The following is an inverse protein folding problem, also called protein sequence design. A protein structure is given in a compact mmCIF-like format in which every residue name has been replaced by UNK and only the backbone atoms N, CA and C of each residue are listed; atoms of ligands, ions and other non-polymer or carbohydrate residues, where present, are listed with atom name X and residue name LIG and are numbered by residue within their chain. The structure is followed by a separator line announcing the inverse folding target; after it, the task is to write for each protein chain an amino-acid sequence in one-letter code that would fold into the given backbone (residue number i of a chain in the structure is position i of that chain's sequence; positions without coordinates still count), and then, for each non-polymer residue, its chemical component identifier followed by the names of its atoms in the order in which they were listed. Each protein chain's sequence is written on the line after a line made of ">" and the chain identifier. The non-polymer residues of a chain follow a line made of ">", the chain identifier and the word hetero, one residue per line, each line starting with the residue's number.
data_IF_736408819772
#
_entry.id   IF_736408819772
#
_cell.length_a   1.000
_cell.length_b   1.000
_cell.length_c   1.000
_cell.angle_alpha   90.00
_cell.angle_beta   90.00
_cell.angle_gamma   90.00
#
_symmetry.space_group_name_H-M   'P 1'
#
loop_
_entity.id
_entity.type
_entity.pdbx_description
1 polymer ?
#
# COMPACT_ATOMS: atom_id res chain seq x y z
N UNK A 1 -7.09 -18.07 -17.53
CA UNK A 1 -6.49 -17.36 -16.45
C UNK A 1 -6.32 -16.05 -17.84
N UNK A 2 -5.33 -15.11 -17.17
CA UNK A 2 -4.77 -14.20 -18.10
C UNK A 2 -3.43 -14.43 -17.43
N UNK A 3 -2.32 -13.83 -18.31
CA UNK A 3 -0.84 -14.11 -18.03
C UNK A 3 -0.39 -13.47 -16.61
N UNK A 4 -1.14 -12.13 -15.89
CA UNK A 4 -0.99 -11.75 -14.98
C UNK A 4 -1.40 -12.62 -13.82
N UNK A 5 -2.72 -13.54 -13.39
CA UNK A 5 -3.10 -14.05 -12.49
C UNK A 5 -2.12 -15.21 -12.79
N UNK A 6 -1.67 -15.98 -13.72
CA UNK A 6 -0.66 -17.06 -13.80
C UNK A 6 0.53 -16.89 -13.62
N UNK A 7 1.41 -15.29 -14.08
CA UNK A 7 2.43 -15.21 -12.93
C UNK A 7 2.49 -14.93 -11.64
N UNK A 8 1.48 -14.33 -11.02
CA UNK A 8 0.94 -14.39 -9.37
C UNK A 8 1.09 -15.90 -8.73
N UNK A 9 0.04 -16.43 -9.48
CA UNK A 9 0.01 -17.46 -9.12
C UNK A 9 1.16 -18.80 -9.37
N UNK A 10 2.26 -18.30 -9.88
CA UNK A 10 3.89 -18.99 -10.04
C UNK A 10 4.64 -18.02 -8.53
N UNK A 11 4.44 -17.09 -8.87
CA UNK A 11 5.31 -16.59 -7.27
C UNK A 11 4.84 -16.51 -6.26
N UNK A 12 3.60 -17.09 -5.81
CA UNK A 12 3.14 -17.55 -4.50
C UNK A 12 2.99 -19.10 -4.53
N UNK A 13 3.34 -19.37 -5.38
CA UNK A 13 3.42 -20.85 -5.59
C UNK A 13 2.12 -22.24 -5.50
N UNK A 14 0.65 -21.31 -5.75
CA UNK A 14 -0.47 -21.55 -5.41
C UNK A 14 -1.33 -22.90 -6.05
N UNK A 15 -0.05 -23.33 -7.32
CA UNK A 15 -0.85 -24.27 -7.91
C UNK A 15 0.24 -25.63 -7.19
N UNK A 16 0.67 -26.22 -6.09
CA UNK A 16 1.16 -27.05 -5.42
C UNK A 16 -0.02 -28.05 -4.55
N UNK A 17 0.46 -28.92 -4.85
CA UNK A 17 -0.58 -30.04 -3.83
C UNK A 17 -0.99 -29.62 -2.39
N UNK A 18 -0.03 -28.83 -1.58
CA UNK A 18 -0.66 -28.35 -0.41
C UNK A 18 -1.83 -27.34 0.13
N UNK A 19 -2.35 -27.11 -0.98
CA UNK A 19 -3.02 -25.88 -1.42
C UNK A 19 -4.76 -26.85 -1.67
N UNK A 20 -4.69 -28.23 -1.69
CA UNK A 20 -5.85 -28.92 -1.87
C UNK A 20 -6.31 -29.44 -0.55
N UNK A 21 -5.07 -28.95 0.54
CA UNK A 21 -6.18 -29.42 2.07
C UNK A 21 -6.61 -27.97 2.59
N UNK A 22 -8.09 -28.30 2.89
CA UNK A 22 -8.60 -26.98 3.63
C UNK A 22 -8.24 -26.32 4.49
N UNK A 23 -7.31 -27.05 5.11
CA UNK A 23 -6.99 -26.34 6.65
C UNK A 23 -5.87 -26.09 6.73
N UNK A 24 -4.94 -26.83 5.86
CA UNK A 24 -3.59 -25.48 5.75
C UNK A 24 -3.38 -24.76 4.69
N UNK A 25 -4.29 -25.11 3.97
CA UNK A 25 -4.25 -23.64 3.06
C UNK A 25 -5.01 -22.51 3.72
N UNK A 26 -5.39 -22.29 5.12
CA UNK A 26 -6.20 -22.02 5.41
C UNK A 26 -5.45 -21.11 6.95
N UNK A 27 -4.89 -22.25 7.61
CA UNK A 27 -3.47 -21.67 8.66
C UNK A 27 -2.42 -20.88 7.91
N UNK A 28 -1.57 -21.11 6.19
CA UNK A 28 -0.72 -20.83 5.73
C UNK A 28 -1.58 -19.43 5.17
N UNK A 29 -2.68 -19.14 5.00
CA UNK A 29 -2.84 -17.81 4.56
C UNK A 29 -3.04 -16.69 5.75
N UNK A 30 -3.54 -17.36 7.11
CA UNK A 30 -3.42 -16.83 8.45
C UNK A 30 -1.28 -16.17 8.03
N UNK A 31 -0.85 -16.89 8.18
CA UNK A 31 0.71 -16.99 8.71
C UNK A 31 1.16 -16.41 7.76
N UNK A 32 0.44 -16.08 6.00
CA UNK A 32 1.50 -15.47 5.03
C UNK A 32 0.73 -13.87 5.73
N UNK A 33 -0.53 -14.01 5.53
CA UNK A 33 -1.15 -12.24 6.25
C UNK A 33 -0.44 -11.96 7.02
N UNK A 34 0.27 -12.38 8.33
CA UNK A 34 0.80 -12.25 9.36
C UNK A 34 2.18 -11.93 8.85
N UNK A 35 2.95 -12.21 8.17
CA UNK A 35 4.32 -12.24 7.47
C UNK A 35 4.00 -11.14 6.66
N UNK A 36 3.21 -10.82 5.86
CA UNK A 36 3.11 -9.87 4.97
C UNK A 36 2.83 -8.32 5.80
N UNK A 37 1.81 -8.34 6.68
CA UNK A 37 1.87 -7.83 7.52
C UNK A 37 3.28 -7.02 8.14
N UNK A 38 3.80 -8.16 8.43
CA UNK A 38 5.09 -7.61 9.29
C UNK A 38 6.04 -6.89 8.47
N UNK A 39 6.60 -7.71 7.22
CA UNK A 39 7.10 -7.03 6.22
C UNK A 39 6.95 -5.74 5.63
N UNK A 40 5.66 -5.18 5.59
CA UNK A 40 5.00 -3.66 5.98
C UNK A 40 5.39 -3.39 6.36
N UNK A 41 5.43 -3.03 8.03
CA UNK A 41 5.93 -2.26 9.18
C UNK A 41 7.48 -2.43 8.69
N UNK A 42 8.05 -3.20 9.01
CA UNK A 42 9.49 -3.26 8.96
C UNK A 42 9.75 -2.48 7.44
N UNK A 43 9.30 -2.66 6.55
CA UNK A 43 9.76 -1.74 5.42
C UNK A 43 9.19 -0.20 5.23
N UNK A 44 8.53 -0.03 6.33
CA UNK A 44 8.06 1.22 6.20
C UNK A 44 8.80 1.76 7.43
N UNK A 45 9.07 1.66 8.18
CA UNK A 45 9.91 2.13 9.89
C UNK A 45 11.11 2.26 9.07
N UNK A 46 12.15 1.47 8.26
CA UNK A 46 13.24 1.69 7.76
C UNK A 46 13.47 2.76 6.85
N UNK A 47 12.29 2.45 5.91
CA UNK A 47 12.30 3.76 4.79
C UNK A 47 12.04 5.13 5.51
N UNK A 48 11.47 5.24 6.64
CA UNK A 48 11.25 6.36 7.74
C UNK A 48 12.75 6.56 8.60
N UNK A 49 13.45 5.54 8.49
CA UNK A 49 14.72 5.97 9.71
C UNK A 49 15.49 6.11 8.76
N UNK A 50 16.21 5.37 7.92
CA UNK A 50 17.33 5.61 7.04
C UNK A 50 17.62 6.46 6.26
N UNK A 51 16.58 7.90 5.66
CA UNK A 51 17.26 9.22 5.50
C UNK A 51 18.14 10.17 6.34
N UNK A 52 17.60 9.50 8.03
CA UNK A 52 18.22 9.84 9.05
C UNK A 52 19.96 9.49 9.49
N UNK A 53 19.59 7.80 9.35
CA UNK A 53 20.38 7.25 9.85
C UNK A 53 21.78 7.25 9.40
N UNK A 54 21.68 7.17 7.66
CA UNK A 54 22.52 7.17 6.53
C UNK A 54 23.04 7.89 5.88
N UNK A 55 21.84 9.02 6.15
CA UNK A 55 21.87 10.26 5.35
C UNK A 55 21.62 10.24 3.50
N UNK A 56 22.20 10.67 2.73
CA UNK A 56 21.91 10.84 1.00
C UNK A 56 21.77 9.47 0.74
N UNK A 57 22.62 8.38 1.13
CA UNK A 57 22.55 7.03 0.63
C UNK A 57 21.42 6.31 1.00
N UNK A 58 20.92 6.83 2.17
CA UNK A 58 19.80 6.08 3.40
C UNK A 58 18.90 6.34 3.08
N UNK A 59 18.30 8.10 2.36
CA UNK A 59 17.50 8.53 1.33
C UNK A 59 17.04 7.42 0.41
N UNK A 60 17.66 7.36 -0.56
CA UNK A 60 17.51 6.83 -1.91
C UNK A 60 17.35 4.94 -1.45
N UNK A 61 18.11 4.06 -0.46
CA UNK A 61 17.32 2.77 0.01
C UNK A 61 16.27 3.35 0.30
N UNK A 62 15.87 4.14 1.43
CA UNK A 62 14.60 4.42 2.02
C UNK A 62 13.36 4.42 0.68
N UNK A 63 13.93 5.45 -0.30
CA UNK A 63 12.69 5.10 -1.45
C UNK A 63 12.57 4.28 -2.01
N UNK A 64 13.92 3.63 -2.48
CA UNK A 64 13.94 2.19 -3.48
C UNK A 64 12.42 1.43 -2.70
N UNK A 65 13.17 0.90 -1.11
CA UNK A 65 12.33 0.41 -0.09
C UNK A 65 10.84 0.42 -0.58
N UNK A 66 10.03 1.80 -0.54
CA UNK A 66 8.59 2.56 -0.97
C UNK A 66 8.37 2.19 -1.66
N UNK A 67 8.61 2.95 -2.62
CA UNK A 67 8.69 1.97 -4.01
C UNK A 67 8.34 0.52 -4.35
N UNK A 68 9.37 -0.18 -3.88
CA UNK A 68 9.05 -1.81 -4.28
C UNK A 68 7.54 -2.03 -3.57
N UNK A 69 7.73 -1.49 -2.13
CA UNK A 69 6.16 -1.57 -1.25
C UNK A 69 5.45 -1.48 -1.99
N UNK A 70 5.44 -0.40 -2.70
CA UNK A 70 3.78 0.14 -3.81
C UNK A 70 3.77 -0.97 -4.66
N UNK A 71 4.99 -0.77 -5.35
CA UNK A 71 4.51 -2.56 -6.22
C UNK A 71 3.45 -3.33 -6.27
N UNK A 72 4.68 -4.04 -4.88
CA UNK A 72 4.00 -5.64 -4.31
C UNK A 72 2.40 -4.90 -3.61
N UNK A 73 2.15 -3.87 -3.32
CA UNK A 73 0.70 -3.50 -2.72
C UNK A 73 -0.07 -3.75 -4.14
N UNK A 74 0.15 -2.96 -5.07
CA UNK A 74 -0.59 -3.25 -6.47
C UNK A 74 -0.95 -4.47 -7.18
N UNK A 75 0.28 -4.74 -6.89
CA UNK A 75 0.25 -6.46 -7.71
C UNK A 75 -0.92 -7.62 -6.52
N UNK A 76 -0.46 -6.90 -5.17
CA UNK A 76 -1.80 -7.67 -4.18
C UNK A 76 -2.95 -7.38 -4.22
N UNK A 77 -3.53 -6.49 -4.52
CA UNK A 77 -4.59 -5.52 -4.91
C UNK A 77 -5.41 -6.24 -6.22
N UNK A 78 -4.23 -6.02 -6.75
CA UNK A 78 -4.40 -6.18 -8.83
C UNK A 78 -4.89 -7.88 -8.78
N UNK A 79 -4.08 -8.43 -8.01
CA UNK A 79 -4.53 -10.14 -7.68
C UNK A 79 -5.99 -10.03 -7.58
N UNK A 80 -6.27 -10.09 -6.09
CA UNK A 80 -7.26 -9.72 -5.29
C UNK A 80 -8.69 -9.75 -6.02
N UNK A 81 -8.47 -8.11 -6.95
CA UNK A 81 -9.51 -7.49 -7.59
C UNK A 81 -10.12 -8.87 -8.72
N UNK A 82 -8.44 -8.86 -9.90
CA UNK A 82 -8.97 -10.12 -10.64
C UNK A 82 -9.38 -11.26 -10.38
N UNK A 83 -9.41 -11.65 -8.79
CA UNK A 83 -10.39 -13.25 -8.70
C UNK A 83 -11.61 -12.95 -7.88
N UNK A 84 -11.71 -11.24 -7.59
CA UNK A 84 -13.48 -10.22 -7.73
C UNK A 84 -13.70 -10.31 -5.97
N UNK A 85 -12.29 -10.93 -5.48
CA UNK A 85 -12.36 -10.75 -3.55
C UNK A 85 -13.10 -8.81 -3.24
N UNK A 86 -13.89 -8.83 -2.85
CA UNK A 86 -14.89 -7.79 -2.28
C UNK A 86 -13.13 -6.87 -1.40
N UNK A 87 -12.94 -6.33 -1.85
CA UNK A 87 -11.69 -5.39 -1.52
C UNK A 87 -12.38 -4.25 -0.06
N UNK A 88 -13.72 -3.95 -0.15
CA UNK A 88 -14.30 -3.02 0.33
C UNK A 88 -14.79 -3.58 1.76
N UNK A 89 -15.22 -4.71 2.02
CA UNK A 89 -15.59 -5.90 3.61
C UNK A 89 -14.49 -5.86 4.00
N UNK A 90 -13.21 -5.53 3.51
CA UNK A 90 -11.89 -5.74 4.03
C UNK A 90 -11.44 -4.45 4.54
N UNK A 91 -11.62 -3.56 4.55
CA UNK A 91 -10.78 -2.26 4.22
C UNK A 91 -11.91 -0.71 5.20
N UNK A 92 -11.00 -1.45 6.45
CA UNK A 92 -11.75 -0.39 7.14
C UNK A 92 -10.68 0.83 7.32
N UNK A 93 -10.57 1.87 6.98
CA UNK A 93 -9.63 2.93 6.54
C UNK A 93 -9.92 3.47 7.98
N UNK A 94 -10.86 3.92 8.57
CA UNK A 94 -10.71 4.67 9.59
C UNK A 94 -10.37 3.81 11.33
N UNK A 95 -9.74 2.76 10.68
CA UNK A 95 -8.90 2.35 11.94
C UNK A 95 -7.72 3.43 12.58
N UNK A 96 -7.84 3.40 13.78
CA UNK A 96 -6.29 3.85 14.12
C UNK A 96 -5.24 3.39 13.42
N UNK A 97 -4.74 1.94 13.27
CA UNK A 97 -4.03 1.73 12.33
C UNK A 97 -3.66 1.88 11.45
N UNK A 98 -4.45 2.71 10.49
CA UNK A 98 -4.74 3.64 9.23
C UNK A 98 -3.92 4.63 9.66
N UNK A 99 -4.33 5.28 10.52
CA UNK A 99 -3.26 6.61 10.68
C UNK A 99 -1.78 6.61 11.15
N UNK A 100 -2.02 5.89 11.86
CA UNK A 100 -0.20 5.16 12.12
C UNK A 100 0.41 4.89 10.86
N UNK A 101 0.10 4.03 10.05
CA UNK A 101 0.66 3.65 8.33
C UNK A 101 0.86 4.52 7.84
N UNK A 102 -0.35 5.68 8.04
CA UNK A 102 -0.21 7.23 7.11
C UNK A 102 0.83 8.06 7.80
N UNK A 103 1.29 7.75 9.11
CA UNK A 103 1.57 8.69 9.78
C UNK A 103 3.67 8.57 9.72
N UNK A 104 3.85 7.02 9.41
CA UNK A 104 5.09 6.29 8.75
C UNK A 104 5.38 6.92 7.83
N UNK A 105 4.63 6.48 6.88
CA UNK A 105 4.77 6.81 5.58
C UNK A 105 5.28 7.90 5.08
N UNK A 106 4.27 9.30 5.82
CA UNK A 106 4.87 10.42 4.98
C UNK A 106 6.17 10.85 5.83
N UNK A 107 6.14 10.44 7.17
CA UNK A 107 8.01 10.88 7.74
C UNK A 107 8.89 9.89 6.59
N UNK A 108 8.64 8.62 6.67
CA UNK A 108 9.56 7.89 4.93
C UNK A 108 9.67 9.27 4.14
N UNK A 109 8.40 9.55 3.11
CA UNK A 109 8.92 10.07 1.87
C UNK A 109 9.34 12.02 2.23
N UNK A 110 9.29 12.63 3.53
CA UNK A 110 9.36 14.03 3.79
C UNK A 110 11.16 13.27 4.38
N UNK A 111 11.03 12.80 5.10
CA UNK A 111 12.60 12.38 5.33
C UNK A 111 13.47 12.10 4.27
N UNK A 112 12.99 11.63 3.18
CA UNK A 112 13.75 11.32 1.87
C UNK A 112 13.88 12.56 1.27
N UNK A 113 12.87 12.94 0.89
CA UNK A 113 12.67 14.69 0.12
C UNK A 113 13.87 15.72 0.65
N UNK A 114 13.28 16.01 1.91
CA UNK A 114 14.33 17.10 3.02
C UNK A 114 15.81 16.37 2.47
N UNK A 115 15.79 15.43 2.48
CA UNK A 115 17.37 14.98 2.18
C UNK A 115 18.15 15.15 0.85
N UNK A 116 17.08 14.64 0.01
CA UNK A 116 17.62 14.80 -1.49
C UNK A 116 17.36 15.87 -2.13
N UNK A 117 16.26 16.71 -1.39
CA UNK A 117 16.54 17.96 -2.04
C UNK A 117 15.93 19.13 -1.40
N UNK A 118 17.49 19.20 -0.46
CA UNK A 118 17.73 20.18 0.89
C UNK A 118 17.05 21.58 0.36
N UNK A 119 17.69 22.33 -0.90
CA UNK A 119 17.53 23.49 -1.07
C UNK A 119 16.04 23.61 -1.78
N UNK A 120 15.14 22.85 -2.15
CA UNK A 120 13.45 22.74 -2.42
C UNK A 120 13.60 23.10 -1.02
N UNK A 121 13.57 22.80 -0.08
CA UNK A 121 12.75 23.20 1.04
C UNK A 121 13.28 24.15 2.06
N UNK A 122 14.30 24.82 1.60
CA UNK A 122 14.43 26.35 2.20
C UNK A 122 13.82 27.07 2.54
N UNK A 123 12.79 27.25 1.28
CA UNK A 123 11.75 28.80 1.16
C UNK A 123 10.50 28.35 1.44
N UNK A 124 9.41 29.45 2.08
CA UNK A 124 8.30 28.96 2.16
C UNK A 124 7.40 28.92 1.04
N UNK A 125 7.44 29.09 -0.36
CA UNK A 125 6.81 29.00 -1.25
C UNK A 125 7.15 27.43 -1.64
N UNK A 126 8.22 27.00 -1.55
CA UNK A 126 8.42 24.82 -1.71
C UNK A 126 7.48 24.02 -0.56
N UNK A 127 7.27 24.58 0.59
CA UNK A 127 7.01 24.25 1.78
C UNK A 127 5.22 24.46 1.21
N UNK A 128 4.48 25.56 0.25
CA UNK A 128 3.56 25.47 0.03
C UNK A 128 3.11 24.80 -1.06
N UNK A 129 4.06 24.68 -2.02
CA UNK A 129 4.19 23.40 -3.11
C UNK A 129 3.51 21.84 -2.41
N UNK A 130 4.66 21.66 -1.26
CA UNK A 130 4.56 20.72 -0.50
C UNK A 130 3.13 20.00 -0.22
N UNK A 131 2.35 20.98 0.62
CA UNK A 131 0.80 20.97 0.93
C UNK A 131 -0.13 21.26 -0.22
N UNK A 132 0.15 22.05 -0.67
CA UNK A 132 -0.84 21.96 -2.25
C UNK A 132 -0.68 20.27 -2.59
N UNK A 133 0.87 19.58 -2.99
CA UNK A 133 1.16 18.26 -3.35
C UNK A 133 0.30 17.52 -2.88
N UNK A 134 0.43 17.41 -1.26
CA UNK A 134 -0.34 16.62 -0.05
C UNK A 134 -2.22 16.52 -0.47
N UNK A 135 -2.32 17.86 -0.57
CA UNK A 135 -3.98 18.33 -0.57
C UNK A 135 -4.54 17.19 -1.88
N UNK A 136 -3.88 17.79 -3.42
CA UNK A 136 -4.08 17.12 -4.80
C UNK A 136 -4.06 15.59 -4.23
N UNK A 137 -2.81 14.95 -3.97
CA UNK A 137 -2.71 14.10 -4.18
C UNK A 137 -3.69 12.92 -3.24
N UNK A 138 -3.83 13.34 -1.76
CA UNK A 138 -4.96 13.39 -1.01
C UNK A 138 -6.48 12.91 -1.16
N UNK A 139 -6.68 14.46 -2.24
CA UNK A 139 -7.74 14.50 -2.82
C UNK A 139 -8.45 13.44 -3.63
N UNK A 140 -6.76 13.05 -4.76
CA UNK A 140 -7.11 11.93 -6.03
C UNK A 140 -7.45 11.08 -5.20
N UNK A 141 -7.26 10.27 -3.95
CA UNK A 141 -6.90 8.83 -3.43
C UNK A 141 -8.45 9.26 -2.65
N UNK A 142 -8.91 10.44 -2.16
CA UNK A 142 -10.27 10.46 -1.41
C UNK A 142 -11.39 9.95 -2.54
N UNK A 143 -11.24 11.05 -3.63
CA UNK A 143 -12.20 10.77 -5.26
C UNK A 143 -12.30 9.35 -5.53
N UNK A 144 -11.21 8.61 -5.35
CA UNK A 144 -11.34 7.06 -6.30
C UNK A 144 -12.09 6.72 -5.04
N UNK A 145 -11.84 6.69 -3.57
CA UNK A 145 -12.31 6.15 -2.85
C UNK A 145 -14.20 5.98 -2.83
N UNK A 146 -14.80 7.38 -2.79
CA UNK A 146 -15.74 7.41 -3.17
C UNK A 146 -16.50 7.11 -4.70
N UNK A 147 -15.68 7.43 -5.45
CA UNK A 147 -16.33 7.15 -6.62
C UNK A 147 -16.54 5.24 -6.25
N UNK A 148 -15.20 5.01 -5.65
CA UNK A 148 -16.12 3.03 -5.46
C UNK A 148 -16.89 3.09 -5.00
N UNK A 149 -17.02 3.72 -3.60
CA UNK A 149 -18.05 3.52 -2.98
C UNK A 149 -19.21 3.57 -3.36
N UNK A 150 -19.90 4.79 -4.27
CA UNK A 150 -21.17 5.27 -4.91
C UNK A 150 -21.27 4.40 -5.87
N UNK A 151 -20.49 3.93 -6.68
CA UNK A 151 -20.22 2.72 -7.74
C UNK A 151 -21.08 1.33 -7.06
N UNK A 152 -20.85 1.34 -5.28
CA UNK A 152 -21.67 -0.22 -4.83
C UNK A 152 -22.51 0.06 -3.90
N UNK A 153 -22.89 1.46 -3.79
CA UNK A 153 -24.23 1.71 -2.87
C UNK A 153 -25.19 1.79 -4.43
N UNK A 154 -25.32 1.43 -5.50
CA UNK A 154 -26.04 1.15 -6.89
C UNK A 154 -25.99 -0.21 -6.59
N UNK A 155 -25.15 -0.99 -6.69
CA UNK A 155 -25.22 -2.60 -6.77
C UNK A 155 -26.32 -3.03 -5.56
N UNK A 156 -25.84 -2.91 -3.92
CA UNK A 156 -26.43 -3.37 -3.69
C UNK A 156 -27.89 -2.73 -3.18
N UNK A 157 -28.30 -1.51 -3.93
CA UNK A 157 -29.58 -1.30 -3.79
C UNK A 157 -30.98 -1.87 -5.61
N UNK A 158 -29.54 -2.58 -6.38
CA UNK A 158 -30.33 -3.32 -7.07
C UNK A 158 -30.31 -4.70 -6.84
N UNK A 159 -29.29 -4.92 -6.09
CA UNK A 159 -30.40 -6.70 -5.22
C UNK A 159 -30.96 -6.71 -4.14
N UNK A 160 -31.65 -5.71 -3.28
CA UNK A 160 -32.29 -5.32 -2.74
C UNK A 160 -33.92 -5.29 -3.41
N UNK A 161 -33.72 -5.08 -5.18
CA UNK A 161 -34.85 -5.21 -5.64
C UNK A 161 -34.81 -6.47 -6.26
#
# INVERSE_FOLDING_TARGET
>A
MNAFVKALRFVGDLDDEFYDDERQRDVWNEASAIGFQLFQWASRVSAAVLPWVAGTTGAWVGLGILVTLTVINVLTIGYSAARKVNLYTASKINRVRGLVVAVVLIIGYVGALIRLQPNTFSDASSWAGGVVGAVVGGGVVGLGVWWMRRRNARFEAEADQ
#
